data_IF_696547866723
#
_entry.id   IF_696547866723
#
_cell.length_a   1.000
_cell.length_b   1.000
_cell.length_c   1.000
_cell.angle_alpha   90.00
_cell.angle_beta   90.00
_cell.angle_gamma   90.00
#
_symmetry.space_group_name_H-M   'P 1'
#
loop_
_entity.id
_entity.type
_entity.pdbx_description
1 polymer ?
#
# COMPACT_ATOMS: atom_id res chain seq x y z
N UNK A 1 9.12 -9.23 18.22
CA UNK A 1 7.69 -7.89 17.59
C UNK A 1 7.08 -8.55 16.61
N UNK A 2 5.82 -8.45 16.86
CA UNK A 2 5.22 -9.17 15.89
C UNK A 2 4.76 -8.25 14.48
N UNK A 3 4.46 -9.60 13.35
CA UNK A 3 5.19 -9.01 11.85
C UNK A 3 4.25 -7.96 11.38
N UNK A 4 2.95 -7.57 12.10
CA UNK A 4 1.67 -7.01 11.64
C UNK A 4 2.21 -5.28 12.31
N UNK A 5 3.13 -5.38 13.38
CA UNK A 5 3.25 -3.85 14.01
C UNK A 5 4.85 -3.29 12.99
N UNK A 6 5.27 -4.28 12.39
CA UNK A 6 6.36 -4.16 11.39
C UNK A 6 5.79 -3.76 9.98
N UNK A 7 4.64 -4.27 9.70
CA UNK A 7 3.61 -3.92 8.66
C UNK A 7 2.98 -2.47 8.56
N UNK A 8 2.88 -2.18 9.66
CA UNK A 8 2.25 -0.78 9.94
C UNK A 8 3.21 0.18 10.15
N UNK A 9 4.89 -0.05 10.70
CA UNK A 9 5.65 0.59 10.35
C UNK A 9 6.31 1.07 9.11
N UNK A 10 6.39 -0.04 8.30
CA UNK A 10 6.79 -0.22 7.04
C UNK A 10 5.58 0.84 6.10
N UNK A 11 4.28 0.58 6.68
CA UNK A 11 3.07 1.12 5.34
C UNK A 11 3.45 3.07 5.61
N UNK A 12 3.38 3.61 7.28
CA UNK A 12 3.78 4.91 7.59
C UNK A 12 5.05 5.22 6.66
N UNK A 13 6.06 4.47 7.29
CA UNK A 13 7.51 4.80 6.53
C UNK A 13 7.54 4.91 5.15
N UNK A 14 6.72 4.14 4.43
CA UNK A 14 6.12 4.40 2.46
C UNK A 14 5.48 5.53 2.39
N UNK A 15 4.10 5.68 3.27
CA UNK A 15 3.50 6.82 2.98
C UNK A 15 3.79 8.46 2.82
N UNK A 16 5.11 8.50 4.20
CA UNK A 16 6.02 9.82 4.44
C UNK A 16 6.74 9.74 2.49
N UNK A 17 6.89 8.93 2.18
CA UNK A 17 8.10 9.08 0.75
C UNK A 17 7.45 8.63 -0.49
N UNK A 18 6.99 9.38 -0.65
CA UNK A 18 6.08 9.82 -2.05
C UNK A 18 6.62 9.01 -3.38
N UNK A 19 7.85 8.97 -3.33
CA UNK A 19 9.16 8.92 -4.58
C UNK A 19 8.93 7.21 -4.66
N UNK A 20 8.36 6.59 -3.72
CA UNK A 20 8.08 5.21 -3.16
C UNK A 20 6.21 4.42 -4.41
N UNK A 21 5.72 5.54 -4.30
CA UNK A 21 4.38 5.06 -4.71
C UNK A 21 3.69 6.14 -5.63
N UNK A 22 4.31 7.20 -5.79
CA UNK A 22 3.46 8.72 -7.02
C UNK A 22 4.55 8.28 -8.08
N UNK A 23 3.34 8.02 -9.28
CA UNK A 23 4.42 7.85 -10.35
C UNK A 23 3.62 9.56 -11.37
N UNK A 24 3.14 10.18 -10.89
CA UNK A 24 3.27 11.65 -10.81
C UNK A 24 4.14 12.41 -11.09
N UNK A 25 5.33 11.76 -10.46
CA UNK A 25 6.74 12.57 -10.26
C UNK A 25 7.42 12.35 -11.27
N UNK A 26 8.31 13.65 -11.90
CA UNK A 26 9.13 13.43 -13.12
C UNK A 26 10.04 12.09 -12.93
N UNK A 27 10.78 11.55 -14.65
CA UNK A 27 11.39 10.99 -14.87
C UNK A 27 12.35 10.66 -13.70
N UNK A 28 12.81 12.49 -13.67
CA UNK A 28 14.46 12.34 -13.16
C UNK A 28 14.49 11.46 -11.56
N UNK A 29 13.15 11.72 -10.94
CA UNK A 29 12.91 10.93 -9.64
C UNK A 29 12.60 9.55 -9.32
N UNK A 30 12.48 9.42 -10.65
CA UNK A 30 11.69 7.88 -10.84
C UNK A 30 12.94 7.42 -11.08
N UNK A 31 14.33 7.32 -10.88
CA UNK A 31 15.28 6.19 -11.01
C UNK A 31 15.89 5.25 -10.17
N UNK A 32 16.24 4.35 -10.77
CA UNK A 32 16.17 3.04 -10.01
C UNK A 32 16.93 3.45 -8.25
N UNK A 33 18.16 4.28 -8.40
CA UNK A 33 19.37 4.92 -7.46
C UNK A 33 18.49 5.81 -6.68
N UNK A 34 17.43 6.47 -6.71
CA UNK A 34 16.50 7.46 -5.72
C UNK A 34 15.57 6.46 -5.26
N UNK A 35 15.33 5.57 -5.86
CA UNK A 35 14.25 4.61 -5.35
C UNK A 35 14.61 3.55 -4.37
N UNK A 36 16.31 2.83 -4.71
CA UNK A 36 16.95 2.22 -3.35
C UNK A 36 17.85 3.04 -2.25
N UNK A 37 17.52 4.51 -2.20
CA UNK A 37 18.10 5.22 -1.25
C UNK A 37 16.97 5.29 -0.70
N UNK A 38 15.21 5.76 -1.18
CA UNK A 38 14.60 5.61 0.23
C UNK A 38 14.25 4.39 0.16
N UNK A 39 14.60 3.26 -0.22
CA UNK A 39 13.96 2.00 0.58
C UNK A 39 15.34 1.77 1.54
N UNK A 40 16.37 2.21 1.49
CA UNK A 40 17.48 2.52 2.66
C UNK A 40 17.00 3.18 3.56
N UNK A 41 16.59 4.05 3.33
CA UNK A 41 15.78 4.95 4.77
C UNK A 41 14.29 4.47 5.15
N UNK A 42 13.38 3.67 4.39
CA UNK A 42 12.56 3.41 5.02
C UNK A 42 13.27 2.16 5.92
N UNK A 43 14.32 1.32 5.44
CA UNK A 43 14.18 0.48 6.85
C UNK A 43 15.16 0.66 7.92
N UNK A 44 15.93 1.76 7.64
CA UNK A 44 16.67 2.72 8.68
C UNK A 44 15.72 3.37 9.94
N UNK A 45 14.20 4.13 9.33
CA UNK A 45 13.20 4.31 9.93
C UNK A 45 12.48 3.46 10.73
N UNK A 46 12.92 2.29 10.43
CA UNK A 46 12.21 1.11 10.63
C UNK A 46 12.62 0.45 11.80
N UNK A 47 13.75 1.30 12.26
CA UNK A 47 15.05 0.55 13.51
C UNK A 47 16.18 -0.43 12.33
N UNK A 48 16.09 -0.80 11.18
CA UNK A 48 16.85 -1.73 10.54
C UNK A 48 15.75 -3.05 10.44
N UNK A 49 14.70 -3.31 11.21
CA UNK A 49 13.98 -4.56 11.08
C UNK A 49 13.67 -5.26 10.26
N UNK A 50 13.88 -4.61 8.90
CA UNK A 50 13.69 -5.30 7.68
C UNK A 50 14.76 -4.80 6.85
N UNK A 51 15.54 -5.66 6.14
CA UNK A 51 16.11 -5.22 4.81
C UNK A 51 15.48 -4.17 3.94
N UNK A 52 16.54 -3.38 2.75
CA UNK A 52 15.78 -2.54 1.82
C UNK A 52 15.26 -3.78 1.06
N UNK A 53 15.41 -4.42 0.88
CA UNK A 53 14.76 -5.78 -0.36
C UNK A 53 14.20 -6.55 0.27
N UNK A 54 14.20 -6.61 1.24
CA UNK A 54 13.04 -7.60 2.56
C UNK A 54 11.60 -6.41 2.53
N UNK A 55 12.14 -4.87 3.08
CA UNK A 55 10.70 -3.91 2.91
C UNK A 55 10.19 -3.96 1.41
N UNK A 56 11.24 -4.06 0.33
CA UNK A 56 10.35 -4.05 -0.72
C UNK A 56 9.98 -4.80 -0.79
N UNK A 57 9.66 -6.32 -0.75
CA UNK A 57 8.79 -7.72 -1.06
C UNK A 57 7.73 -7.22 -0.46
N UNK A 58 8.11 -7.13 1.26
CA UNK A 58 6.90 -7.04 1.75
C UNK A 58 5.70 -6.08 1.57
N UNK A 59 6.57 -4.32 1.25
CA UNK A 59 5.09 -3.66 0.47
C UNK A 59 4.83 -4.21 -0.68
N UNK A 60 5.25 -4.75 -1.27
CA UNK A 60 5.05 -5.31 -3.09
C UNK A 60 3.61 -6.13 -2.16
N UNK A 61 3.61 -7.37 -1.51
CA UNK A 61 2.97 -8.22 -0.85
C UNK A 61 1.74 -7.43 -0.44
N UNK A 62 1.68 -6.14 0.60
CA UNK A 62 0.46 -5.17 1.12
C UNK A 62 0.00 -4.76 -0.25
N UNK A 63 0.94 -4.09 -0.97
CA UNK A 63 0.19 -3.28 -2.07
C UNK A 63 -1.12 -3.88 -2.93
N UNK A 64 -0.10 -5.52 -3.29
CA UNK A 64 -1.42 -6.48 -4.12
C UNK A 64 -2.66 -6.62 -3.45
N UNK A 65 -2.10 -7.05 -1.62
CA UNK A 65 -3.69 -7.52 -1.06
C UNK A 65 -4.60 -6.21 -0.88
N UNK A 66 -4.11 -4.94 -0.62
CA UNK A 66 -4.79 -3.51 -0.97
C UNK A 66 -5.05 -3.69 -2.30
N UNK A 67 -4.63 -3.99 -3.30
CA UNK A 67 -5.42 -3.94 -4.60
C UNK A 67 -6.34 -4.63 -4.79
N UNK A 68 -6.13 -6.01 -4.38
CA UNK A 68 -7.43 -6.97 -4.06
C UNK A 68 -8.48 -6.36 -3.40
N UNK A 69 -8.11 -5.99 -2.02
CA UNK A 69 -9.33 -5.76 -1.46
C UNK A 69 -10.02 -4.57 -1.77
N UNK A 70 -9.30 -3.56 -2.75
CA UNK A 70 -10.02 -2.14 -3.37
C UNK A 70 -10.95 -3.17 -4.38
N UNK A 71 -10.80 -3.68 -5.21
CA UNK A 71 -11.54 -4.30 -6.34
C UNK A 71 -12.83 -5.39 -5.66
N UNK A 72 -12.52 -5.79 -4.69
CA UNK A 72 -13.72 -6.45 -4.12
C UNK A 72 -14.64 -5.35 -3.96
N UNK A 73 -14.18 -4.24 -3.14
CA UNK A 73 -14.86 -3.44 -2.91
C UNK A 73 -15.58 -2.46 -3.93
N UNK A 74 -14.98 -1.68 -4.72
CA UNK A 74 -15.57 -1.12 -5.50
C UNK A 74 -16.57 -2.60 -6.90
N UNK A 75 -15.82 -3.70 -7.19
CA UNK A 75 -16.61 -4.33 -8.17
C UNK A 75 -17.75 -4.70 -7.49
N UNK A 76 -18.31 -4.62 -6.07
CA UNK A 76 -19.35 -5.00 -5.71
C UNK A 76 -20.96 -3.72 -6.11
N UNK A 77 -21.54 -4.19 -7.12
CA UNK A 77 -22.69 -4.40 -7.91
C UNK A 77 -23.77 -5.09 -6.91
N UNK A 78 -24.90 -4.71 -5.81
CA UNK A 78 -25.82 -5.12 -5.47
C UNK A 78 -26.94 -5.24 -6.40
N UNK A 79 -27.22 -6.42 -7.32
CA UNK A 79 -28.17 -6.99 -8.23
C UNK A 79 -29.20 -7.73 -7.02
N UNK A 80 -30.51 -7.51 -6.83
CA UNK A 80 -30.78 -8.15 -5.87
C UNK A 80 -31.62 -7.86 -5.24
N UNK A 81 -33.26 -7.16 -5.05
CA UNK A 81 -34.24 -6.92 -4.12
C UNK A 81 -34.13 -7.38 -2.57
N UNK A 82 -33.52 -8.29 -2.53
CA UNK A 82 -32.86 -8.80 -0.94
C UNK A 82 -31.54 -8.74 -0.58
N UNK A 83 -31.01 -7.97 -1.15
CA UNK A 83 -29.57 -6.85 -0.41
C UNK A 83 -29.77 -5.59 0.19
N UNK A 84 -30.71 -6.17 0.80
CA UNK A 84 -30.82 -4.98 2.63
C UNK A 84 -30.35 -5.46 3.52
N UNK A 85 -29.02 -4.87 3.86
CA UNK A 85 -28.26 -4.19 5.09
C UNK A 85 -26.95 -6.02 4.76
N UNK A 86 -26.03 -5.27 3.88
CA UNK A 86 -24.61 -5.56 3.95
C UNK A 86 -23.98 -4.44 3.88
N UNK A 87 -23.83 -3.03 4.59
CA UNK A 87 -23.63 -2.10 4.81
C UNK A 87 -21.77 -2.51 4.90
N UNK A 88 -21.24 -1.87 4.11
CA UNK A 88 -19.91 -1.66 4.05
C UNK A 88 -19.24 -3.03 4.34
N UNK A 89 -18.85 -3.78 3.67
CA UNK A 89 -17.91 -4.81 4.05
C UNK A 89 -16.45 -4.13 3.92
N UNK A 90 -16.13 -3.99 5.55
CA UNK A 90 -14.87 -3.07 5.60
C UNK A 90 -14.01 -4.43 4.81
N UNK A 91 -13.07 -4.22 4.28
CA UNK A 91 -12.10 -4.99 3.48
C UNK A 91 -11.60 -5.94 4.98
N UNK A 92 -11.50 -6.94 4.84
CA UNK A 92 -10.94 -7.71 5.96
C UNK A 92 -9.07 -8.00 5.95
N UNK A 93 -8.80 -7.22 4.90
CA UNK A 93 -6.91 -6.26 5.08
C UNK A 93 -7.39 -5.26 6.08
N UNK A 94 -6.32 -5.66 7.19
CA UNK A 94 -6.50 -5.01 8.65
C UNK A 94 -6.21 -3.44 8.24
N UNK A 95 -5.19 -3.66 7.00
CA UNK A 95 -4.26 -2.40 6.46
C UNK A 95 -5.03 -1.40 5.58
N UNK A 96 -6.29 -2.00 5.43
CA UNK A 96 -7.06 -0.98 4.07
C UNK A 96 -7.34 0.60 4.73
N UNK A 97 -7.37 0.88 5.57
CA UNK A 97 -7.60 2.83 6.31
C UNK A 97 -6.43 2.71 5.99
N UNK A 98 -5.37 2.42 6.75
CA UNK A 98 -4.03 3.32 6.61
C UNK A 98 -3.07 3.07 5.04
N UNK A 99 -3.74 2.47 4.09
CA UNK A 99 -3.36 2.43 2.60
C UNK A 99 -4.44 2.87 1.55
N UNK A 100 -5.06 3.93 2.08
CA UNK A 100 -6.11 4.64 1.31
C UNK A 100 -5.89 6.03 0.86
N UNK A 101 -4.03 6.24 1.10
CA UNK A 101 -3.37 6.89 0.27
C UNK A 101 -2.93 6.60 -1.01
N UNK A 102 -3.40 5.47 -1.38
CA UNK A 102 -2.82 4.78 -2.68
C UNK A 102 -4.35 4.15 -3.50
N UNK A 103 -5.07 5.05 -3.23
CA UNK A 103 -6.43 5.15 -3.79
C UNK A 103 -6.23 6.12 -5.04
N UNK A 104 -5.54 7.28 -5.26
CA UNK A 104 -5.44 8.24 -6.04
C UNK A 104 -4.31 7.60 -6.91
N UNK A 105 -3.31 6.86 -6.49
CA UNK A 105 -2.28 6.29 -7.14
C UNK A 105 -2.32 4.78 -8.10
N UNK A 106 -3.29 4.51 -7.78
CA UNK A 106 -3.72 3.15 -7.89
C UNK A 106 -4.50 3.05 -9.50
N UNK A 107 -5.20 4.28 -9.98
CA UNK A 107 -6.02 4.42 -11.02
C UNK A 107 -5.49 4.85 -11.99
N UNK A 108 -3.88 5.36 -11.56
CA UNK A 108 -2.63 5.71 -13.09
C UNK A 108 -2.62 4.84 -14.10
N UNK A 109 -2.98 3.54 -13.86
CA UNK A 109 -3.06 2.52 -15.23
C UNK A 109 -3.67 2.76 -16.24
N UNK A 110 -4.50 3.39 -16.51
CA UNK A 110 -5.17 3.64 -18.16
C UNK A 110 -4.22 3.11 -19.31
#
# INVERSE_FOLDING_TARGET
VCKDVIDELLIGAVKARKGLYDYTLPASERSSLRKNALWAEVSNTIGGALSPDKAKARWKYLRDNYAKARKKVKSYIPSGSAAKANVLKKSNFRFYDVMTFLNDFLETRK
#
